data_IF_983984745116
#
_entry.id   IF_983984745116
#
_cell.length_a   1.000
_cell.length_b   1.000
_cell.length_c   1.000
_cell.angle_alpha   90.00
_cell.angle_beta   90.00
_cell.angle_gamma   90.00
#
_symmetry.space_group_name_H-M   'P 1'
#
loop_
_entity.id
_entity.type
_entity.pdbx_description
1 polymer ?
#
# COMPACT_ATOMS: atom_id res chain seq x y z
N UNK A 1 18.92 5.84 -24.51
CA UNK A 1 17.68 5.55 -25.63
C UNK A 1 16.67 5.22 -24.96
N UNK A 2 15.59 5.47 -25.22
CA UNK A 2 14.12 4.90 -24.57
C UNK A 2 13.29 4.12 -25.18
N UNK A 3 12.53 2.97 -24.66
CA UNK A 3 11.64 2.14 -25.15
C UNK A 3 10.13 2.61 -25.10
N UNK A 4 9.86 2.88 -25.30
CA UNK A 4 7.85 3.17 -24.82
C UNK A 4 7.02 2.20 -24.89
N UNK A 5 6.35 1.52 -23.57
CA UNK A 5 5.18 1.00 -23.93
C UNK A 5 4.06 1.54 -23.18
N UNK A 6 3.21 1.68 -24.13
CA UNK A 6 1.68 2.32 -24.25
C UNK A 6 1.13 1.35 -22.97
N UNK A 7 0.11 1.96 -22.30
CA UNK A 7 -0.34 1.24 -21.39
C UNK A 7 -1.61 0.91 -21.30
N UNK A 8 -2.93 1.72 -21.88
CA UNK A 8 -3.81 1.88 -21.55
C UNK A 8 -4.41 1.51 -23.48
N UNK A 9 -3.55 1.87 -24.21
CA UNK A 9 -3.61 1.62 -25.84
C UNK A 9 -2.66 1.06 -26.78
N UNK A 10 -2.91 0.45 -27.61
CA UNK A 10 -2.16 0.04 -28.86
C UNK A 10 -1.04 0.96 -29.58
N UNK A 11 -1.87 1.97 -30.00
CA UNK A 11 -1.13 3.11 -30.51
C UNK A 11 -2.03 4.59 -29.93
N UNK A 12 -0.95 5.44 -30.66
CA UNK A 12 -1.43 7.07 -30.11
C UNK A 12 -1.25 7.77 -31.73
N UNK A 13 -2.40 8.59 -31.72
CA UNK A 13 -2.89 8.69 -33.03
C UNK A 13 -2.23 10.83 -32.93
N UNK A 14 -1.61 11.24 -33.83
CA UNK A 14 -1.52 12.71 -34.07
C UNK A 14 -2.14 13.56 -33.44
N UNK A 15 -2.41 14.06 -32.35
CA UNK A 15 -2.72 14.98 -31.08
C UNK A 15 -3.25 14.46 -30.00
N UNK A 16 -3.46 12.99 -29.85
CA UNK A 16 -4.28 12.25 -28.78
C UNK A 16 -2.63 11.60 -27.60
N UNK A 17 -3.15 11.40 -26.50
CA UNK A 17 -2.28 11.21 -25.41
C UNK A 17 -2.87 9.96 -24.61
N UNK A 18 -1.59 9.29 -24.12
CA UNK A 18 -1.92 8.34 -23.47
C UNK A 18 -0.58 7.99 -22.55
N UNK A 19 -1.49 6.78 -21.43
CA UNK A 19 -0.49 6.78 -20.42
C UNK A 19 0.80 5.57 -21.21
N UNK A 20 1.97 6.32 -20.81
CA UNK A 20 2.64 5.17 -21.37
C UNK A 20 3.98 5.47 -20.47
N UNK A 21 4.28 3.59 -20.30
CA UNK A 21 5.71 3.81 -19.77
C UNK A 21 7.00 3.94 -20.74
N UNK A 22 8.05 4.21 -19.91
CA UNK A 22 9.35 5.24 -20.40
C UNK A 22 10.44 4.36 -19.96
N UNK A 23 11.10 3.14 -20.80
CA UNK A 23 12.02 2.31 -20.16
C UNK A 23 13.57 2.72 -20.57
N UNK A 24 14.42 3.15 -19.95
CA UNK A 24 15.39 3.90 -20.67
C UNK A 24 16.63 3.19 -20.79
N UNK A 25 17.49 2.82 -21.22
CA UNK A 25 18.82 2.23 -21.43
C UNK A 25 19.92 2.49 -20.28
N UNK A 26 20.31 3.71 -20.07
CA UNK A 26 20.84 4.11 -18.35
C UNK A 26 19.86 4.76 -17.56
N UNK A 27 20.46 4.77 -16.60
CA UNK A 27 19.20 5.28 -15.17
C UNK A 27 19.66 6.88 -15.89
N UNK A 28 18.32 7.68 -15.51
CA UNK A 28 17.73 8.90 -15.87
C UNK A 28 17.43 9.98 -14.73
N UNK A 29 18.19 10.75 -14.36
CA UNK A 29 16.92 11.47 -13.50
C UNK A 29 15.99 12.16 -13.40
N UNK A 30 15.04 12.11 -13.28
CA UNK A 30 13.60 12.43 -13.49
C UNK A 30 12.81 13.13 -11.56
N UNK A 31 12.19 13.75 -12.22
CA UNK A 31 11.16 14.76 -10.94
C UNK A 31 9.89 13.98 -11.57
N UNK A 32 9.04 14.12 -10.33
CA UNK A 32 7.77 14.58 -10.76
C UNK A 32 7.04 15.78 -11.85
N UNK A 33 6.17 15.63 -12.65
CA UNK A 33 5.86 16.88 -13.08
C UNK A 33 6.86 17.37 -14.24
N UNK A 34 8.28 16.89 -14.40
CA UNK A 34 9.12 17.09 -15.06
C UNK A 34 8.68 17.19 -16.73
N UNK A 35 8.44 17.52 -17.46
CA UNK A 35 8.48 17.65 -19.16
C UNK A 35 9.94 16.49 -19.78
N UNK A 36 9.23 15.77 -20.80
CA UNK A 36 10.02 14.93 -21.55
C UNK A 36 10.00 15.31 -22.85
N UNK A 37 10.47 15.39 -24.37
CA UNK A 37 10.48 14.83 -25.00
C UNK A 37 11.09 13.84 -25.83
N UNK A 38 10.37 13.10 -26.63
CA UNK A 38 10.71 12.03 -27.68
C UNK A 38 10.75 11.99 -28.75
N UNK A 39 11.98 11.86 -29.30
CA UNK A 39 12.46 11.75 -31.17
C UNK A 39 12.98 10.36 -31.38
N UNK A 40 12.99 10.34 -32.79
CA UNK A 40 13.35 9.30 -33.54
C UNK A 40 15.03 9.20 -33.53
N UNK A 41 15.76 7.98 -33.30
CA UNK A 41 17.01 7.95 -33.30
C UNK A 41 17.59 8.74 -34.80
N UNK A 42 16.75 8.35 -36.12
CA UNK A 42 17.72 8.87 -37.31
C UNK A 42 15.71 8.36 -38.35
N UNK A 43 15.49 9.04 -39.10
CA UNK A 43 16.29 10.41 -38.49
C UNK A 43 15.83 10.78 -37.57
N UNK A 44 16.45 12.14 -36.94
CA UNK A 44 16.07 13.43 -35.61
C UNK A 44 14.98 13.72 -35.49
N UNK A 45 14.00 13.70 -35.63
CA UNK A 45 13.02 14.18 -35.72
C UNK A 45 11.44 13.85 -34.30
N UNK A 46 11.05 14.95 -33.94
CA UNK A 46 10.58 15.15 -32.44
C UNK A 46 8.77 14.35 -32.66
N UNK A 47 8.35 13.66 -32.44
CA UNK A 47 7.72 12.55 -32.42
C UNK A 47 6.04 12.73 -31.35
N UNK A 48 7.01 13.02 -29.81
CA UNK A 48 5.90 12.88 -28.87
C UNK A 48 6.56 14.13 -27.99
N UNK A 49 5.58 14.72 -26.79
CA UNK A 49 6.02 15.02 -25.56
C UNK A 49 5.30 14.87 -24.26
N UNK A 50 5.54 14.94 -22.71
CA UNK A 50 4.57 14.28 -22.08
C UNK A 50 5.57 14.79 -20.90
N UNK A 51 4.58 14.14 -19.82
CA UNK A 51 4.65 14.69 -18.52
C UNK A 51 5.46 13.81 -17.59
N UNK A 52 6.11 13.60 -16.76
CA UNK A 52 6.43 12.72 -16.04
C UNK A 52 5.32 12.60 -14.51
N UNK A 53 4.58 11.54 -14.73
CA UNK A 53 3.90 11.04 -13.15
C UNK A 53 4.54 10.57 -12.42
N UNK A 54 5.33 9.73 -12.57
CA UNK A 54 5.68 8.73 -11.93
C UNK A 54 7.40 8.28 -12.05
N UNK A 55 8.42 8.74 -11.24
CA UNK A 55 9.86 8.51 -11.88
C UNK A 55 10.01 7.33 -12.17
N UNK A 56 9.60 6.62 -10.70
CA UNK A 56 10.14 5.10 -10.25
C UNK A 56 9.09 4.33 -10.86
N UNK A 57 9.08 4.02 -11.71
CA UNK A 57 7.37 3.01 -12.27
C UNK A 57 8.05 2.05 -12.11
N UNK A 58 7.33 0.73 -11.90
CA UNK A 58 7.56 -0.68 -11.98
C UNK A 58 6.32 -0.98 -13.38
N UNK A 59 6.81 -2.45 -14.04
CA UNK A 59 6.21 -2.97 -14.79
C UNK A 59 4.96 -3.32 -14.46
N UNK A 60 3.80 -3.51 -14.62
CA UNK A 60 2.49 -3.90 -14.04
C UNK A 60 2.62 -5.76 -14.57
N UNK A 61 2.57 -6.70 -13.58
CA UNK A 61 2.93 -8.30 -14.08
C UNK A 61 1.41 -8.41 -14.43
N UNK A 62 0.65 -8.34 -14.39
CA UNK A 62 -0.57 -8.57 -14.88
C UNK A 62 -2.08 -7.53 -15.53
N UNK A 63 -3.10 -7.94 -15.86
CA UNK A 63 -3.87 -7.05 -16.08
C UNK A 63 -4.51 -6.47 -14.86
N UNK A 64 -4.83 -7.25 -13.56
CA UNK A 64 -5.33 -6.23 -12.27
C UNK A 64 -4.33 -5.14 -12.05
N UNK A 65 -3.09 -5.65 -11.95
CA UNK A 65 -1.64 -4.43 -11.74
C UNK A 65 -2.06 -3.54 -12.68
N UNK A 66 -2.52 -3.60 -13.83
CA UNK A 66 -2.28 -2.95 -14.84
C UNK A 66 -3.16 -1.95 -14.76
N UNK A 67 -4.66 -2.17 -14.68
CA UNK A 67 -5.91 -1.71 -14.19
C UNK A 67 -5.58 -1.01 -13.11
N UNK A 68 -5.08 -1.03 -11.95
CA UNK A 68 -4.91 -0.04 -10.76
C UNK A 68 -3.72 0.78 -10.92
N UNK A 69 -2.57 0.74 -11.70
CA UNK A 69 -1.73 1.46 -12.39
C UNK A 69 -2.44 2.42 -13.20
N UNK A 70 -3.10 2.41 -14.23
CA UNK A 70 -3.99 2.76 -14.98
C UNK A 70 -5.04 3.93 -14.14
N UNK A 71 -5.45 3.83 -12.96
CA UNK A 71 -6.55 4.10 -12.66
C UNK A 71 -5.54 5.24 -11.31
N UNK A 72 -4.50 4.83 -11.00
CA UNK A 72 -3.80 5.57 -10.53
C UNK A 72 -2.93 6.73 -10.89
N UNK A 73 -2.74 6.73 -12.36
CA UNK A 73 -2.16 7.27 -13.20
C UNK A 73 -2.86 8.39 -13.44
N UNK A 74 -4.26 8.37 -14.06
CA UNK A 74 -5.39 9.27 -14.38
C UNK A 74 -5.58 10.17 -13.44
N UNK A 75 -5.59 9.42 -11.97
CA UNK A 75 -6.01 10.69 -10.81
C UNK A 75 -4.61 11.81 -10.87
N UNK A 76 -3.61 11.23 -11.13
CA UNK A 76 -2.06 12.18 -11.11
C UNK A 76 -2.36 12.92 -12.28
N UNK A 77 -2.70 12.70 -13.54
CA UNK A 77 -3.23 13.31 -14.67
C UNK A 77 -3.60 14.68 -14.37
N UNK A 78 -4.83 15.08 -13.03
CA UNK A 78 -5.48 16.12 -13.09
C UNK A 78 -4.95 16.75 -12.27
N UNK A 79 -4.01 16.53 -11.80
CA UNK A 79 -2.25 17.84 -11.20
C UNK A 79 -2.83 17.97 -9.49
N UNK A 80 -3.21 16.94 -9.03
CA UNK A 80 -4.06 17.43 -7.44
C UNK A 80 -3.34 17.24 -6.42
N UNK A 81 -3.52 18.11 -5.51
CA UNK A 81 -2.76 18.60 -4.45
C UNK A 81 -2.15 17.54 -3.89
N UNK A 82 -0.80 17.78 -2.80
CA UNK A 82 -0.13 16.65 -2.16
C UNK A 82 -1.04 15.76 -1.35
N UNK A 83 -1.69 16.21 -0.57
CA UNK A 83 -2.97 15.02 -0.02
C UNK A 83 -3.26 14.73 -0.98
N UNK A 84 -3.66 14.36 -2.02
CA UNK A 84 -4.93 13.71 -2.84
C UNK A 84 -3.84 13.02 -3.59
N UNK A 85 -2.47 13.10 -3.92
CA UNK A 85 -1.84 12.50 -4.39
C UNK A 85 -1.13 11.25 -3.60
N UNK A 86 -0.38 12.02 -2.20
CA UNK A 86 -0.60 10.37 -1.33
C UNK A 86 -1.52 10.08 -0.66
N UNK A 87 -2.82 10.07 -1.00
CA UNK A 87 -3.76 9.42 -0.68
C UNK A 87 -4.19 8.34 -1.80
N UNK A 88 -4.03 8.65 -3.01
CA UNK A 88 -4.19 8.01 -4.48
C UNK A 88 -2.94 7.13 -4.50
N UNK A 89 -1.83 7.45 -3.77
CA UNK A 89 -0.65 6.68 -4.30
C UNK A 89 -0.99 5.51 -2.73
N UNK A 90 -0.86 5.66 -1.70
CA UNK A 90 -1.17 4.93 -0.50
C UNK A 90 -2.38 4.00 -1.03
N UNK A 91 -3.53 4.53 -1.77
CA UNK A 91 -5.07 3.43 -1.98
C UNK A 91 -3.63 2.10 -3.86
N UNK A 92 -3.35 3.19 -4.38
CA UNK A 92 -2.40 2.09 -5.18
C UNK A 92 -1.49 1.25 -5.05
N UNK A 93 -1.10 1.21 -3.48
CA UNK A 93 0.40 0.44 -3.35
C UNK A 93 -0.31 -0.44 -2.26
N UNK A 94 -1.19 -0.60 -1.66
CA UNK A 94 -2.17 -0.69 -0.05
C UNK A 94 -0.72 -1.11 0.71
N UNK A 95 0.38 -1.15 0.67
CA UNK A 95 1.19 -0.50 1.67
C UNK A 95 2.51 -0.19 0.93
N UNK A 96 2.77 0.74 2.08
CA UNK A 96 4.26 1.69 1.68
C UNK A 96 5.07 2.35 2.62
N UNK A 97 6.09 2.65 2.43
CA UNK A 97 7.08 3.08 3.56
C UNK A 97 6.34 4.67 3.71
N UNK A 98 6.93 5.24 4.44
CA UNK A 98 6.84 6.83 4.57
C UNK A 98 8.00 7.32 3.75
N UNK A 99 8.82 6.69 4.10
CA UNK A 99 9.83 7.60 3.21
C UNK A 99 9.69 7.02 1.93
N UNK A 100 9.40 5.98 1.23
CA UNK A 100 9.45 5.92 -0.01
C UNK A 100 8.34 6.88 -0.61
N UNK A 101 6.99 7.00 0.11
CA UNK A 101 5.83 7.86 0.01
C UNK A 101 6.51 8.98 -0.27
N UNK A 102 7.39 9.70 0.47
CA UNK A 102 7.69 10.81 0.68
C UNK A 102 8.71 11.53 -0.68
N UNK A 103 9.72 10.00 -0.80
CA UNK A 103 10.73 10.28 -1.88
C UNK A 103 10.09 10.07 -3.26
N UNK A 104 8.69 9.49 -3.78
CA UNK A 104 7.73 9.96 -4.66
C UNK A 104 7.39 10.78 -4.74
N UNK A 105 7.29 12.02 -3.82
CA UNK A 105 6.73 13.00 -3.58
C UNK A 105 7.81 14.16 -3.87
N UNK A 106 8.77 13.71 -4.03
CA UNK A 106 10.30 14.94 -3.23
C UNK A 106 9.27 15.76 -2.27
N UNK A 107 9.13 15.26 -0.89
CA UNK A 107 8.56 15.92 0.07
C UNK A 107 9.31 15.60 1.02
N UNK A 108 9.24 16.40 1.94
CA UNK A 108 9.79 15.73 3.82
C UNK A 108 9.41 14.93 4.38
N UNK A 109 9.96 14.06 5.11
CA UNK A 109 9.06 13.32 5.88
C UNK A 109 7.86 13.45 7.08
N UNK A 110 7.93 14.91 7.46
CA UNK A 110 7.51 16.24 8.33
C UNK A 110 5.81 16.24 7.50
N UNK A 111 6.42 17.19 6.25
CA UNK A 111 5.77 17.22 5.28
C UNK A 111 4.81 16.30 4.55
N UNK A 112 5.30 15.13 4.39
CA UNK A 112 4.46 14.00 4.38
C UNK A 112 3.34 13.54 5.63
N UNK A 113 3.96 13.27 6.71
CA UNK A 113 2.93 13.26 8.14
C UNK A 113 1.87 14.00 7.85
N UNK A 114 2.31 15.58 7.73
CA UNK A 114 1.12 16.56 8.19
C UNK A 114 0.06 16.02 6.97
N UNK A 115 0.49 15.89 6.05
CA UNK A 115 -0.23 15.65 4.62
C UNK A 115 -1.69 14.28 5.12
N UNK A 116 -1.14 13.51 5.45
CA UNK A 116 -1.05 12.17 5.83
C UNK A 116 -2.44 12.00 7.22
N UNK A 117 -1.88 12.83 8.27
CA UNK A 117 -2.93 13.05 9.29
C UNK A 117 -4.06 13.23 9.36
N UNK A 118 -4.75 14.02 8.17
CA UNK A 118 -6.60 14.16 8.28
C UNK A 118 -6.71 12.93 8.06
N UNK A 119 -6.32 11.68 6.73
CA UNK A 119 -6.92 10.54 6.91
C UNK A 119 -6.64 9.50 8.06
N UNK A 120 -5.81 9.98 8.77
CA UNK A 120 -5.12 8.99 9.41
C UNK A 120 -6.57 9.34 10.61
N UNK A 121 -6.65 10.56 10.95
CA UNK A 121 -8.05 10.65 11.71
C UNK A 121 -9.64 10.26 11.52
N UNK A 122 -9.66 10.09 10.00
CA UNK A 122 -10.66 9.56 9.64
C UNK A 122 -10.63 7.69 9.27
N UNK A 123 -9.67 7.24 9.37
CA UNK A 123 -9.48 6.09 9.52
C UNK A 123 -9.11 5.66 7.53
N UNK A 124 -9.04 6.57 7.09
CA UNK A 124 -8.70 6.24 5.41
C UNK A 124 -7.40 5.60 5.21
N UNK A 125 -6.37 5.62 6.09
CA UNK A 125 -5.07 5.66 6.06
C UNK A 125 -4.52 5.16 7.41
N UNK A 126 -4.17 3.52 7.54
CA UNK A 126 -3.44 3.71 8.78
C UNK A 126 -1.82 3.49 9.04
N UNK A 127 -1.48 3.98 9.99
CA UNK A 127 -0.23 4.32 10.41
C UNK A 127 0.59 3.50 11.41
N UNK A 128 1.26 2.79 11.01
CA UNK A 128 2.30 1.81 11.92
C UNK A 128 3.56 2.80 11.82
N UNK A 129 3.92 2.93 13.23
CA UNK A 129 4.91 3.61 13.91
C UNK A 129 6.00 2.65 14.29
N UNK A 130 5.76 1.37 14.47
CA UNK A 130 7.54 0.54 15.36
C UNK A 130 8.59 0.90 14.55
N UNK A 131 8.43 1.61 14.47
CA UNK A 131 10.19 1.62 13.60
C UNK A 131 10.19 2.85 12.71
N UNK A 132 10.32 2.51 10.86
CA UNK A 132 10.40 2.96 9.84
C UNK A 132 8.54 3.05 9.80
N UNK A 133 8.26 4.45 9.40
CA UNK A 133 6.57 4.65 9.32
C UNK A 133 5.87 3.92 8.39
N UNK A 134 5.17 3.19 8.60
CA UNK A 134 4.38 2.41 7.17
C UNK A 134 2.75 2.94 6.89
N UNK A 135 2.51 3.34 6.19
CA UNK A 135 1.39 3.83 5.53
C UNK A 135 0.47 2.50 5.11
N UNK A 136 -0.74 2.09 5.29
CA UNK A 136 -1.76 1.25 4.81
C UNK A 136 -2.89 2.27 4.12
N UNK A 137 -3.59 1.51 2.86
CA UNK A 137 -4.67 1.76 2.60
C UNK A 137 -5.90 1.35 3.36
N UNK A 138 -7.17 2.19 3.73
CA UNK A 138 -8.45 0.95 3.84
C UNK A 138 -8.17 0.12 3.47
N UNK A 139 -8.62 -0.48 2.22
CA UNK A 139 -8.39 -1.62 1.73
C UNK A 139 -8.02 -2.62 1.99
N UNK A 140 -6.61 -2.52 2.25
CA UNK A 140 -5.08 -3.61 2.73
C UNK A 140 -5.48 -3.49 4.23
N UNK A 141 -5.84 -2.90 5.38
CA UNK A 141 -6.18 -3.03 6.52
C UNK A 141 -7.47 -3.71 6.64
N UNK A 142 -8.24 -3.29 5.91
CA UNK A 142 -9.68 -4.64 5.84
C UNK A 142 -9.34 -6.19 5.08
N UNK A 143 -8.35 -6.11 4.09
CA UNK A 143 -8.48 -7.54 3.51
C UNK A 143 -7.01 -8.13 4.92
N UNK A 144 -6.40 -7.80 5.22
CA UNK A 144 -5.81 -8.22 6.94
C UNK A 144 -6.38 -8.20 7.41
N UNK A 145 -7.32 -8.00 7.91
CA UNK A 145 -8.23 -7.73 8.87
C UNK A 145 -9.65 -9.09 8.83
N UNK A 146 -10.03 -9.42 7.52
CA UNK A 146 -10.25 -10.57 7.28
C UNK A 146 -9.58 -11.69 7.40
N UNK A 147 -8.18 -11.43 6.67
CA UNK A 147 -8.01 -13.03 6.91
C UNK A 147 -7.32 -13.51 8.19
N UNK A 148 -6.68 -12.01 8.86
CA UNK A 148 -6.89 -12.44 10.36
C UNK A 148 -7.57 -13.00 11.06
N UNK A 149 -9.04 -12.24 10.78
CA UNK A 149 -10.40 -13.00 11.32
C UNK A 149 -10.38 -14.15 11.24
N UNK A 150 -10.60 -14.42 9.82
CA UNK A 150 -10.79 -15.89 9.59
C UNK A 150 -10.01 -16.85 10.46
N UNK A 151 -8.64 -16.93 10.19
CA UNK A 151 -7.47 -17.48 11.00
C UNK A 151 -7.85 -17.65 12.34
N UNK A 152 -8.01 -17.00 13.47
CA UNK A 152 -8.44 -16.97 14.28
C UNK A 152 -9.70 -17.51 14.51
N UNK A 153 -11.08 -17.71 14.03
CA UNK A 153 -11.92 -18.51 14.14
C UNK A 153 -11.33 -19.30 13.97
N UNK A 154 -10.94 -20.53 13.01
CA UNK A 154 -10.22 -21.43 13.07
C UNK A 154 -9.07 -21.76 14.45
N UNK A 155 -8.48 -21.12 14.65
CA UNK A 155 -7.45 -21.32 15.73
C UNK A 155 -8.20 -21.44 17.06
N UNK A 156 -9.65 -20.64 16.98
CA UNK A 156 -10.32 -20.68 18.39
C UNK A 156 -11.30 -21.93 18.86
N UNK A 157 -11.27 -22.05 17.17
CA UNK A 157 -12.34 -23.65 17.25
C UNK A 157 -11.30 -24.92 17.18
N UNK A 158 -9.68 -25.02 16.85
CA UNK A 158 -9.30 -26.26 17.26
C UNK A 158 -8.17 -26.26 18.77
N UNK A 159 -8.17 -24.82 18.96
CA UNK A 159 -7.64 -24.68 20.62
C UNK A 159 -8.26 -23.38 21.72
N UNK A 160 -9.66 -24.32 22.26
CA UNK A 160 -10.49 -23.40 22.72
C UNK A 160 -10.23 -23.02 24.09
N UNK A 161 -8.92 -23.79 24.81
CA UNK A 161 -8.35 -23.74 25.83
C UNK A 161 -7.25 -22.43 25.94
N UNK A 162 -6.92 -22.04 24.64
CA UNK A 162 -6.03 -21.11 24.56
C UNK A 162 -6.57 -19.78 24.26
N UNK A 163 -5.91 -18.79 25.34
CA UNK A 163 -6.32 -17.44 25.80
C UNK A 163 -5.62 -16.46 23.95
N UNK A 164 -5.73 -17.56 23.08
CA UNK A 164 -5.34 -16.79 21.85
C UNK A 164 -3.96 -17.15 21.05
N UNK A 165 -4.09 -17.01 19.67
CA UNK A 165 -2.95 -17.08 18.34
C UNK A 165 -1.36 -15.89 18.96
N UNK A 166 -0.44 -16.39 19.15
CA UNK A 166 0.76 -15.87 19.17
C UNK A 166 1.06 -14.94 18.32
N UNK A 167 1.73 -13.53 18.48
CA UNK A 167 1.86 -12.80 17.24
C UNK A 167 2.55 -12.78 16.07
N UNK A 168 3.35 -14.35 16.42
CA UNK A 168 4.51 -14.75 15.33
C UNK A 168 3.60 -15.56 14.55
N UNK A 169 2.30 -16.37 14.97
CA UNK A 169 1.80 -17.02 14.21
C UNK A 169 0.98 -16.37 13.61
N UNK A 170 0.06 -15.36 14.12
CA UNK A 170 -0.48 -13.95 13.62
C UNK A 170 0.46 -13.56 12.31
N UNK A 171 2.20 -13.48 12.05
CA UNK A 171 2.61 -12.59 11.21
C UNK A 171 2.84 -14.15 10.37
N UNK A 172 2.99 -15.49 10.38
CA UNK A 172 2.71 -16.36 9.34
C UNK A 172 1.61 -16.32 8.64
N UNK A 173 0.24 -15.95 9.28
CA UNK A 173 -0.91 -16.20 8.64
C UNK A 173 -1.07 -14.89 7.48
N UNK A 174 -0.73 -13.41 8.09
CA UNK A 174 -0.49 -12.12 7.44
C UNK A 174 0.01 -12.37 6.16
N UNK A 175 1.32 -13.11 6.08
CA UNK A 175 2.21 -13.18 5.50
C UNK A 175 3.37 -12.02 5.52
N UNK A 176 3.59 -11.95 6.70
CA UNK A 176 4.16 -10.64 7.17
C UNK A 176 6.01 -11.07 7.88
N UNK A 177 6.98 -10.87 7.42
CA UNK A 177 8.23 -10.63 7.33
C UNK A 177 8.85 -10.27 9.14
N UNK A 178 8.13 -9.31 9.77
CA UNK A 178 8.31 -8.51 10.31
C UNK A 178 7.44 -8.64 11.79
N UNK A 179 7.67 -9.71 12.77
CA UNK A 179 6.86 -9.64 14.11
C UNK A 179 6.62 -8.42 14.75
N UNK A 180 7.87 -7.35 14.59
CA UNK A 180 7.56 -6.33 15.21
C UNK A 180 6.43 -5.41 14.68
N UNK A 181 6.53 -5.66 13.11
CA UNK A 181 5.68 -4.62 12.40
C UNK A 181 4.11 -5.86 12.80
N UNK A 182 3.72 -6.77 13.02
CA UNK A 182 3.12 -7.25 13.42
C UNK A 182 1.75 -6.88 14.45
N UNK A 183 3.25 -6.80 15.51
CA UNK A 183 2.58 -6.18 16.96
C UNK A 183 1.89 -5.13 17.02
N UNK A 184 2.44 -3.90 16.18
CA UNK A 184 1.69 -2.62 15.95
C UNK A 184 0.65 -2.93 14.97
N UNK A 185 0.26 -3.97 14.16
CA UNK A 185 -0.88 -3.68 13.28
C UNK A 185 -1.75 -4.69 13.98
N UNK A 186 -1.65 -5.34 14.82
CA UNK A 186 -2.28 -5.79 15.80
C UNK A 186 -2.79 -5.04 16.73
N UNK A 187 -2.45 -4.30 17.41
CA UNK A 187 -2.41 -2.81 18.20
C UNK A 187 -3.17 -1.83 17.32
N UNK A 188 -3.08 -1.97 16.32
CA UNK A 188 -3.92 -1.24 14.96
C UNK A 188 -5.39 -1.60 14.77
N UNK A 189 -5.56 -2.97 14.82
CA UNK A 189 -6.98 -4.22 14.73
C UNK A 189 -7.80 -3.96 16.07
N UNK A 190 -6.66 -3.68 17.24
CA UNK A 190 -8.15 -3.99 18.32
C UNK A 190 -7.68 -2.44 18.60
N UNK A 191 -7.58 -1.05 18.40
CA UNK A 191 -8.10 0.33 18.16
C UNK A 191 -9.06 0.32 17.39
N UNK A 192 -9.58 -0.37 16.25
CA UNK A 192 -10.76 -1.05 15.11
C UNK A 192 -11.83 -1.62 16.18
N UNK A 193 -11.69 -2.64 16.88
CA UNK A 193 -12.09 -3.48 17.69
C UNK A 193 -12.35 -4.51 16.63
N UNK A 194 -11.72 -5.29 15.65
CA UNK A 194 -11.18 -6.22 15.10
C UNK A 194 -10.88 -7.38 15.75
N UNK A 195 -10.40 -7.16 16.58
CA UNK A 195 -9.48 -8.41 17.64
C UNK A 195 -9.25 -7.44 18.95
N UNK A 196 -8.72 -8.43 20.22
CA UNK A 196 -8.44 -7.84 21.33
C UNK A 196 -7.27 -8.65 21.17
N UNK A 197 -6.13 -7.65 21.83
CA UNK A 197 -4.32 -8.20 21.67
C UNK A 197 -4.22 -7.54 23.04
N UNK A 198 -3.42 -8.65 23.69
CA UNK A 198 -3.02 -8.74 25.10
C UNK A 198 -1.79 -10.25 25.29
N UNK A 199 -1.10 -9.60 25.97
CA UNK A 199 0.46 -10.60 26.21
C UNK A 199 0.86 -11.23 25.20
N UNK A 200 1.36 -10.36 24.13
CA UNK A 200 1.34 -10.79 23.20
C UNK A 200 0.57 -11.95 22.11
N UNK A 201 -0.61 -12.32 22.22
CA UNK A 201 -1.49 -13.14 21.35
C UNK A 201 -2.59 -12.18 21.07
N UNK A 202 -3.51 -12.58 20.13
CA UNK A 202 -4.35 -11.99 18.92
C UNK A 202 -5.72 -13.04 19.55
N UNK A 203 -6.99 -12.50 19.48
CA UNK A 203 -8.22 -13.11 19.96
C UNK A 203 -9.08 -12.55 19.06
N UNK A 204 -10.04 -12.93 19.11
CA UNK A 204 -11.32 -12.25 18.55
C UNK A 204 -12.03 -11.45 19.36
N UNK A 205 -12.35 -10.20 19.07
CA UNK A 205 -13.30 -9.57 20.01
C UNK A 205 -14.46 -10.48 20.54
N UNK A 206 -15.11 -11.39 20.60
CA UNK A 206 -16.00 -11.83 21.26
C UNK A 206 -15.61 -13.02 21.53
N UNK A 207 -14.54 -13.68 21.38
CA UNK A 207 -13.87 -15.25 22.17
C UNK A 207 -13.49 -14.66 23.26
N UNK A 208 -13.96 -15.76 24.40
CA UNK A 208 -13.78 -16.14 26.14
C UNK A 208 -12.79 -17.54 26.09
N UNK A 209 -11.71 -17.60 25.87
CA UNK A 209 -11.20 -19.13 26.37
C UNK A 209 -12.12 -19.59 27.45
N UNK A 210 -12.20 -21.03 27.02
CA UNK A 210 -12.33 -22.19 27.90
C UNK A 210 -11.74 -22.25 29.47
N UNK A 211 -12.08 -21.77 30.40
CA UNK A 211 -11.45 -22.09 31.68
C UNK A 211 -11.73 -23.08 32.36
N UNK A 212 -10.44 -24.02 32.25
CA UNK A 212 -11.19 -25.73 33.04
C UNK A 212 -10.98 -25.06 34.69
N UNK A 213 -10.64 -24.33 35.33
CA UNK A 213 -10.21 -23.73 36.51
C UNK A 213 -12.08 -23.80 37.02
N UNK A 214 -12.95 -23.22 36.43
CA UNK A 214 -14.12 -23.03 36.75
C UNK A 214 -15.70 -24.60 36.28
N UNK A 215 -15.00 -25.40 35.62
CA UNK A 215 -15.65 -26.90 36.44
C UNK A 215 -14.78 -27.52 37.31
N UNK A 216 -13.96 -27.41 37.29
CA UNK A 216 -13.30 -28.17 38.43
C UNK A 216 -13.51 -28.34 40.12
N UNK A 217 -14.30 -26.95 40.29
CA UNK A 217 -15.14 -26.41 41.63
C UNK A 217 -16.53 -27.01 41.50
N UNK A 218 -16.96 -28.13 40.83
CA UNK A 218 -18.35 -28.73 41.63
C UNK A 218 -18.21 -29.83 41.68
#
# INVERSE_FOLDING_TARGET
>A
VARVSLLDREQVLPGESSAAQLITEDPVVASVDSCFILRTYSPLVTVAGGKILMPAGERPKNRQMKAALLEYLDKLSEEPPLKERLLALINYRGIITAADAARMNEVSLVELMRAVSPFEARAEVGVIRGGEAVLLSKRKIDELGETLTKALALFHGEHPERKGMPAEECAKVLDLQETKFTRELLSLFEKQGIVKFADDRARLADFEPFDEELFSAN
#
